data_IF_808849099771
#
_entry.id   IF_808849099771
#
_cell.length_a   1.000
_cell.length_b   1.000
_cell.length_c   1.000
_cell.angle_alpha   90.00
_cell.angle_beta   90.00
_cell.angle_gamma   90.00
#
_symmetry.space_group_name_H-M   'P 1'
#
loop_
_entity.id
_entity.type
_entity.pdbx_description
1 polymer ?
#
# COMPACT_ATOMS: atom_id res chain seq x y z
N UNK A 1 -6.51 -3.69 7.57
CA UNK A 1 -5.60 -3.79 8.73
C UNK A 1 -4.39 -3.81 9.03
N UNK A 2 -3.80 -3.93 8.12
CA UNK A 2 -2.25 -4.28 7.92
C UNK A 2 -1.23 -3.28 8.42
N UNK A 3 -2.06 -2.30 7.53
CA UNK A 3 -1.11 -0.61 7.20
C UNK A 3 -0.95 0.38 8.23
N UNK A 4 -2.12 -0.18 9.19
CA UNK A 4 -2.42 0.80 10.47
C UNK A 4 -1.15 1.13 11.51
N UNK A 5 -0.60 -0.31 11.82
CA UNK A 5 0.30 -0.88 13.01
C UNK A 5 1.59 0.01 12.76
N UNK A 6 1.84 -0.14 11.31
CA UNK A 6 3.28 0.62 10.49
C UNK A 6 2.62 2.27 10.79
N UNK A 7 1.60 3.24 10.51
CA UNK A 7 1.74 3.88 10.79
C UNK A 7 1.69 4.97 11.60
N UNK A 8 1.08 4.23 12.98
CA UNK A 8 0.99 4.48 14.16
C UNK A 8 2.44 4.21 15.18
N UNK A 9 3.08 2.99 14.49
CA UNK A 9 4.44 3.07 15.28
C UNK A 9 5.75 4.39 14.47
N UNK A 10 5.12 4.85 13.15
CA UNK A 10 5.87 6.15 12.62
C UNK A 10 5.14 7.13 13.85
N UNK A 11 4.27 7.29 14.27
CA UNK A 11 4.00 8.91 14.87
C UNK A 11 4.46 8.56 16.16
N UNK A 12 4.16 7.24 16.73
CA UNK A 12 5.04 6.88 17.83
C UNK A 12 6.29 7.30 18.13
N UNK A 13 7.45 6.27 16.96
CA UNK A 13 9.18 6.89 17.12
C UNK A 13 8.88 8.32 17.15
N UNK A 14 8.75 9.38 16.19
CA UNK A 14 8.52 10.62 15.96
C UNK A 14 8.49 11.16 16.85
N UNK A 15 7.72 10.80 17.85
CA UNK A 15 7.47 11.68 19.16
C UNK A 15 7.90 10.95 20.42
N UNK A 16 9.32 10.13 19.84
CA UNK A 16 9.41 9.61 21.84
C UNK A 16 8.58 8.93 22.17
N UNK A 17 7.50 8.32 21.85
CA UNK A 17 7.01 7.81 22.65
C UNK A 17 5.65 8.21 22.81
N UNK A 18 5.23 9.30 23.23
CA UNK A 18 3.98 9.91 23.53
C UNK A 18 3.66 10.70 22.31
N UNK A 19 1.83 10.40 21.81
CA UNK A 19 1.22 11.07 20.55
C UNK A 19 -0.33 11.12 21.07
N UNK A 20 -0.68 12.66 20.69
CA UNK A 20 -1.95 13.06 20.76
C UNK A 20 -3.15 12.07 20.59
N UNK A 21 -3.83 11.41 21.01
CA UNK A 21 -4.95 10.47 20.82
C UNK A 21 -5.89 11.40 19.35
N UNK A 22 -5.95 12.88 19.04
CA UNK A 22 -6.55 13.39 18.43
C UNK A 22 -5.63 13.06 16.73
N UNK A 23 -4.61 13.31 17.32
CA UNK A 23 -3.40 13.04 15.57
C UNK A 23 -3.74 11.26 15.64
N UNK A 24 -3.62 10.57 16.56
CA UNK A 24 -3.78 9.06 16.09
C UNK A 24 -5.07 8.62 15.32
N UNK A 25 -6.12 9.99 15.75
CA UNK A 25 -7.87 9.68 15.29
C UNK A 25 -7.45 10.27 13.97
N UNK A 26 -7.14 11.37 13.55
CA UNK A 26 -6.85 11.57 12.46
C UNK A 26 -6.00 10.63 11.04
N UNK A 27 -5.09 10.28 11.97
CA UNK A 27 -4.50 8.88 10.88
C UNK A 27 -4.97 8.08 10.93
N UNK A 28 -5.65 7.13 11.58
CA UNK A 28 -7.04 6.55 11.40
C UNK A 28 -7.62 6.73 10.34
N UNK A 29 -8.25 7.71 9.99
CA UNK A 29 -9.69 8.13 9.23
C UNK A 29 -8.79 8.32 7.90
N UNK A 30 -7.71 9.24 8.00
CA UNK A 30 -6.39 9.23 6.70
C UNK A 30 -6.11 7.96 6.07
N UNK A 31 -5.84 7.27 6.90
CA UNK A 31 -4.99 5.96 6.14
C UNK A 31 -6.53 5.32 5.89
N UNK A 32 -7.59 5.10 6.62
CA UNK A 32 -9.23 4.32 6.24
C UNK A 32 -9.56 4.87 4.81
N UNK A 33 -9.52 6.02 4.65
CA UNK A 33 -9.49 6.71 3.54
C UNK A 33 -8.83 6.51 2.16
N UNK A 34 -7.98 6.40 2.42
CA UNK A 34 -6.65 6.52 1.22
C UNK A 34 -6.67 4.59 1.01
N UNK A 35 -6.86 3.86 2.05
CA UNK A 35 -7.37 2.87 1.80
C UNK A 35 -8.48 2.35 0.76
N UNK A 36 -9.20 2.94 1.27
CA UNK A 36 -10.89 2.79 0.53
C UNK A 36 -10.68 2.99 -0.60
N UNK A 37 -9.81 4.38 -1.20
CA UNK A 37 -9.25 4.96 -2.37
C UNK A 37 -8.98 4.19 -3.19
N UNK A 38 -7.80 3.44 -2.62
CA UNK A 38 -6.76 2.43 -3.21
C UNK A 38 -7.48 0.90 -3.94
N UNK A 39 -8.29 0.57 -2.63
CA UNK A 39 -9.16 -0.54 -3.18
C UNK A 39 -9.99 0.06 -4.19
N UNK A 40 -11.09 0.44 -3.74
CA UNK A 40 -11.80 1.13 -5.00
C UNK A 40 -11.60 0.97 -6.33
N UNK A 41 -10.76 2.27 -6.69
CA UNK A 41 -9.77 2.28 -7.90
C UNK A 41 -8.90 1.13 -8.27
N UNK A 42 -8.53 0.09 -7.48
CA UNK A 42 -8.22 -1.22 -8.06
C UNK A 42 -9.67 -2.07 -8.95
N UNK A 43 -10.20 -2.30 -7.82
CA UNK A 43 -11.91 -2.76 -8.18
C UNK A 43 -12.40 -2.09 -9.67
N UNK A 44 -12.16 -0.83 -9.80
CA UNK A 44 -12.98 -0.09 -10.82
C UNK A 44 -12.22 -0.15 -12.14
N UNK A 45 -10.98 -0.09 -12.12
CA UNK A 45 -9.95 -0.45 -13.33
C UNK A 45 -9.42 -1.88 -13.45
N UNK A 46 -9.53 -2.72 -13.03
CA UNK A 46 -10.00 -4.51 -13.02
C UNK A 46 -10.80 -4.67 -13.07
N UNK A 47 -11.85 -3.91 -13.25
CA UNK A 47 -13.56 -4.58 -13.28
C UNK A 47 -13.47 -5.45 -14.57
N UNK A 48 -13.09 -5.34 -15.96
CA UNK A 48 -12.93 -6.49 -16.95
C UNK A 48 -12.15 -7.68 -16.66
N UNK A 49 -11.03 -7.24 -16.11
CA UNK A 49 -10.82 -8.46 -15.52
C UNK A 49 -11.10 -9.30 -14.64
N UNK A 50 -11.65 -8.48 -13.56
CA UNK A 50 -11.99 -9.35 -12.40
C UNK A 50 -13.29 -10.36 -12.77
N UNK A 51 -14.40 -9.84 -13.74
CA UNK A 51 -15.32 -10.71 -14.32
C UNK A 51 -14.98 -12.02 -14.74
N UNK A 52 -13.55 -11.78 -15.36
CA UNK A 52 -12.99 -13.35 -16.19
C UNK A 52 -11.96 -14.39 -15.06
N UNK A 53 -11.75 -13.32 -14.09
CA UNK A 53 -11.11 -14.54 -12.73
C UNK A 53 -12.09 -15.27 -12.30
N UNK A 54 -12.18 -16.42 -11.75
CA UNK A 54 -12.68 -17.76 -11.16
C UNK A 54 -12.22 -17.00 -9.75
N UNK A 55 -11.34 -16.28 -9.71
CA UNK A 55 -11.69 -16.18 -7.64
C UNK A 55 -11.75 -14.53 -7.30
N UNK A 56 -12.11 -13.68 -8.53
CA UNK A 56 -12.60 -12.50 -8.16
C UNK A 56 -13.97 -12.16 -9.25
N UNK A 57 -14.06 -13.23 -9.32
CA UNK A 57 -15.71 -13.02 -10.64
C UNK A 57 -16.61 -12.30 -9.19
N UNK A 58 -16.74 -13.05 -8.27
CA UNK A 58 -17.75 -12.85 -7.08
C UNK A 58 -17.72 -11.31 -6.22
N UNK A 59 -16.89 -10.53 -6.55
CA UNK A 59 -16.28 -9.47 -6.25
C UNK A 59 -17.51 -8.26 -6.35
N UNK A 60 -18.42 -7.39 -5.44
CA UNK A 60 -19.79 -6.92 -5.68
C UNK A 60 -19.33 -6.03 -6.91
N UNK A 61 -18.58 -5.12 -7.31
CA UNK A 61 -18.39 -4.54 -8.93
C UNK A 61 -18.50 -5.98 -9.98
N UNK A 62 -17.68 -6.51 -9.76
CA UNK A 62 -17.57 -7.72 -10.95
C UNK A 62 -18.80 -8.74 -11.32
N UNK A 63 -19.60 -8.74 -10.04
CA UNK A 63 -20.74 -9.61 -10.45
C UNK A 63 -22.01 -8.42 -10.01
N UNK A 64 -21.73 -7.86 -10.50
CA UNK A 64 -23.05 -6.44 -10.74
C UNK A 64 -23.54 -5.89 -9.57
N UNK A 65 -23.68 -6.26 -8.72
CA UNK A 65 -24.38 -5.98 -7.15
C UNK A 65 -24.18 -4.54 -6.81
N UNK A 66 -22.75 -4.16 -7.03
CA UNK A 66 -22.60 -2.74 -7.02
C UNK A 66 -22.59 -1.75 -8.67
N UNK A 67 -23.04 -0.94 -8.30
CA UNK A 67 -22.86 -0.04 -9.94
C UNK A 67 -21.68 0.88 -9.89
N UNK A 68 -21.69 0.90 -11.27
CA UNK A 68 -20.02 1.64 -11.83
C UNK A 68 -20.10 2.76 -10.77
N UNK A 69 -21.49 3.84 -10.65
CA UNK A 69 -21.60 4.87 -10.27
C UNK A 69 -21.29 5.25 -8.85
N UNK A 70 -22.37 4.01 -7.98
CA UNK A 70 -21.23 4.01 -6.93
C UNK A 70 -19.92 3.60 -6.56
N UNK A 71 -19.34 2.73 -7.24
CA UNK A 71 -18.05 2.86 -6.95
C UNK A 71 -16.81 3.95 -7.17
N UNK A 72 -17.72 4.99 -8.06
CA UNK A 72 -17.04 6.37 -8.19
C UNK A 72 -17.28 7.54 -7.14
N UNK A 73 -18.39 7.04 -6.70
CA UNK A 73 -19.11 8.09 -5.08
C UNK A 73 -17.91 7.50 -4.43
N UNK A 74 -17.97 6.55 -3.93
CA UNK A 74 -16.56 5.58 -3.15
C UNK A 74 -14.89 6.14 -3.16
N UNK A 75 -14.82 6.07 -5.07
CA UNK A 75 -13.23 6.72 -4.75
C UNK A 75 -13.54 8.35 -4.36
N UNK A 76 -14.17 9.58 -5.22
CA UNK A 76 -14.42 10.67 -5.01
C UNK A 76 -14.42 10.97 -3.39
N UNK A 77 -15.19 10.02 -2.67
CA UNK A 77 -15.27 10.61 -1.31
C UNK A 77 -14.23 10.42 0.20
N UNK A 78 -14.05 9.21 -0.61
CA UNK A 78 -12.77 8.37 0.04
C UNK A 78 -11.36 9.67 -0.39
N UNK A 79 -11.08 9.98 -1.40
CA UNK A 79 -10.10 10.78 -1.63
C UNK A 79 -10.60 12.27 -1.13
N UNK A 80 -11.59 12.45 -1.29
CA UNK A 80 -11.79 14.06 -0.90
C UNK A 80 -11.38 13.65 0.86
N UNK A 81 -11.97 12.84 1.42
CA UNK A 81 -12.04 12.85 2.93
C UNK A 81 -10.30 12.74 2.65
N UNK A 82 -9.54 12.04 2.13
CA UNK A 82 -8.15 11.83 2.88
C UNK A 82 -7.54 13.21 2.93
N UNK A 83 -7.60 13.96 1.57
CA UNK A 83 -7.23 15.45 1.03
C UNK A 83 -7.70 16.01 2.58
N UNK A 84 -8.77 16.52 2.89
CA UNK A 84 -9.25 17.07 4.19
C UNK A 84 -8.51 17.09 5.37
N UNK A 85 -8.57 15.33 5.43
CA UNK A 85 -7.71 15.09 6.96
C UNK A 85 -6.30 15.54 7.13
N UNK A 86 -5.44 15.09 5.70
CA UNK A 86 -4.26 15.57 5.36
C UNK A 86 -3.83 17.24 5.75
N UNK A 87 -5.10 18.10 5.65
CA UNK A 87 -5.36 19.73 5.37
C UNK A 87 -5.13 19.85 6.60
N UNK A 88 -6.02 19.07 7.63
CA UNK A 88 -6.45 18.97 9.34
C UNK A 88 -5.03 19.36 10.15
N UNK A 89 -4.29 17.91 9.81
CA UNK A 89 -3.03 17.32 10.11
C UNK A 89 -2.06 18.48 10.52
N UNK A 90 -1.37 18.89 9.13
CA UNK A 90 -0.72 19.83 8.80
C UNK A 90 -0.26 19.95 7.27
N UNK A 91 1.11 21.03 6.96
CA UNK A 91 1.17 21.28 5.74
C UNK A 91 1.46 20.62 5.20
N UNK A 92 2.64 19.72 5.23
CA UNK A 92 3.66 18.63 4.90
C UNK A 92 2.78 17.89 4.34
N UNK A 93 1.94 17.09 5.35
CA UNK A 93 0.63 16.30 5.29
C UNK A 93 0.22 16.50 3.96
N UNK A 94 -0.71 17.42 3.94
CA UNK A 94 -1.42 17.88 2.71
C UNK A 94 -0.49 17.97 1.81
N UNK A 95 0.43 18.66 1.55
CA UNK A 95 1.14 18.49 -0.02
C UNK A 95 1.13 17.09 -0.28
N UNK A 96 1.82 16.26 0.61
CA UNK A 96 2.33 14.80 -0.17
C UNK A 96 0.91 13.93 -0.34
N UNK A 97 0.02 14.29 0.42
CA UNK A 97 -1.26 13.72 -0.21
C UNK A 97 -1.70 13.22 -1.42
N UNK A 98 -1.77 14.33 -2.38
CA UNK A 98 -2.27 14.09 -3.98
C UNK A 98 -1.29 13.57 -4.65
N UNK A 99 0.45 12.93 -3.78
CA UNK A 99 1.35 12.35 -4.77
C UNK A 99 0.85 10.54 -4.05
N UNK A 100 0.33 10.83 -3.15
CA UNK A 100 0.19 9.20 -2.64
C UNK A 100 -1.19 9.18 -3.23
N UNK A 101 -2.70 9.65 -3.61
CA UNK A 101 -3.51 9.53 -4.36
C UNK A 101 -3.19 9.20 -5.81
N UNK A 102 -1.85 10.10 -6.73
CA UNK A 102 -1.83 9.61 -7.43
C UNK A 102 -0.89 8.14 -7.99
N UNK A 103 0.07 7.91 -6.72
CA UNK A 103 0.94 6.50 -6.62
C UNK A 103 -0.54 5.50 -7.08
N UNK A 104 -1.54 5.29 -5.72
CA UNK A 104 -2.35 4.69 -5.69
C UNK A 104 -3.31 4.45 -6.93
N UNK A 105 -3.53 5.45 -7.76
CA UNK A 105 -4.29 5.86 -9.32
C UNK A 105 -3.84 4.72 -10.19
N UNK A 106 -2.54 4.93 -9.85
CA UNK A 106 -1.02 4.52 -11.21
C UNK A 106 -0.87 3.16 -10.83
N UNK A 107 -1.30 2.52 -10.06
CA UNK A 107 -1.13 1.57 -9.46
C UNK A 107 -1.48 -0.15 -10.16
N UNK A 108 -2.60 -0.02 -10.41
CA UNK A 108 -3.81 -0.92 -11.36
C UNK A 108 -2.80 -1.26 -12.92
N UNK A 109 -2.95 0.47 -13.20
CA UNK A 109 -2.11 0.23 -14.37
C UNK A 109 -0.85 -0.73 -14.91
N UNK A 110 -0.57 -0.73 -13.44
CA UNK A 110 1.04 -1.44 -13.64
C UNK A 110 1.33 -2.74 -14.25
N UNK A 111 0.34 -3.76 -13.88
CA UNK A 111 -0.01 -4.93 -14.15
C UNK A 111 0.09 -5.10 -16.15
N UNK A 112 -0.33 -3.97 -16.71
CA UNK A 112 -0.47 -3.89 -17.86
C UNK A 112 0.66 -3.57 -18.18
N UNK A 113 1.71 -3.13 -17.72
CA UNK A 113 3.21 -3.00 -19.06
C UNK A 113 3.98 -3.20 -17.81
N UNK A 114 4.47 -3.87 -16.69
CA UNK A 114 5.59 -4.12 -16.26
C UNK A 114 5.43 -5.07 -15.16
N UNK A 115 6.15 -6.16 -15.45
CA UNK A 115 6.31 -6.75 -14.02
C UNK A 115 6.98 -6.59 -12.54
N UNK A 116 7.62 -5.71 -12.76
CA UNK A 116 7.28 -4.68 -11.17
C UNK A 116 6.52 -3.67 -10.80
N UNK A 117 5.21 -4.71 -11.13
CA UNK A 117 3.92 -4.06 -10.35
C UNK A 117 4.00 -4.67 -9.11
N UNK A 118 4.57 -5.90 -8.55
CA UNK A 118 4.83 -6.56 -7.11
C UNK A 118 5.19 -5.23 -6.08
N UNK A 119 6.84 -4.38 -7.10
CA UNK A 119 7.03 -3.66 -5.77
C UNK A 119 6.76 -2.36 -5.60
N UNK A 120 6.13 -2.27 -6.54
CA UNK A 120 4.83 -0.40 -6.92
C UNK A 120 3.96 -0.94 -5.57
N UNK A 121 3.18 -1.82 -5.14
CA UNK A 121 2.23 -2.01 -4.36
C UNK A 121 3.54 -2.15 -3.07
N UNK A 122 4.04 -3.10 -3.03
CA UNK A 122 5.29 -2.75 -1.52
C UNK A 122 5.75 -1.22 -1.47
N UNK A 123 6.07 -0.16 -2.04
CA UNK A 123 6.44 0.91 -2.63
C UNK A 123 4.72 1.54 -1.31
N UNK A 124 3.89 1.63 -2.32
CA UNK A 124 2.91 2.29 -1.29
C UNK A 124 2.24 1.86 -0.14
N UNK A 125 2.73 1.11 0.32
CA UNK A 125 2.69 0.33 1.81
C UNK A 125 3.72 0.63 2.42
N UNK A 126 5.45 0.83 2.54
CA UNK A 126 6.06 1.32 2.92
C UNK A 126 5.83 2.97 2.90
N UNK A 127 5.11 3.91 2.21
CA UNK A 127 4.76 5.18 2.77
C UNK A 127 4.41 5.11 4.45
N UNK A 128 3.50 4.08 4.90
CA UNK A 128 2.91 4.35 6.19
C UNK A 128 3.64 4.76 7.39
N UNK A 129 4.55 3.98 7.58
CA UNK A 129 5.44 5.14 8.60
C UNK A 129 6.29 6.27 8.18
N UNK A 130 6.20 6.83 7.27
CA UNK A 130 6.75 7.92 6.52
C UNK A 130 5.61 8.71 6.92
N UNK A 131 4.13 8.48 6.95
CA UNK A 131 2.86 9.12 6.85
C UNK A 131 2.63 9.36 8.27
N UNK A 132 2.89 8.22 9.24
CA UNK A 132 3.04 8.63 10.89
C UNK A 132 3.39 9.27 11.53
N UNK A 133 4.78 9.97 10.74
CA UNK A 133 5.70 10.32 11.50
C UNK A 133 5.62 11.99 11.18
N UNK A 134 5.23 12.46 9.24
CA UNK A 134 4.79 13.55 8.85
C UNK A 134 3.39 14.16 9.70
N UNK A 135 1.98 12.77 9.69
CA UNK A 135 1.55 12.98 10.60
C UNK A 135 1.66 13.89 11.71
N UNK A 136 2.43 13.29 13.03
CA UNK A 136 2.95 13.20 14.40
C UNK A 136 3.12 14.56 14.34
N UNK A 137 4.77 14.71 13.61
CA UNK A 137 5.37 15.81 13.52
C UNK A 137 5.56 17.07 12.87
N UNK A 138 5.35 16.75 11.90
CA UNK A 138 5.39 17.45 10.66
C UNK A 138 6.58 17.66 9.96
N UNK A 139 7.65 16.60 9.65
CA UNK A 139 8.28 16.38 9.20
C UNK A 139 8.52 15.14 9.06
N UNK A 140 9.29 15.16 7.79
CA UNK A 140 9.96 13.18 7.94
C UNK A 140 11.46 12.76 8.54
N UNK A 141 10.66 11.77 9.81
CA UNK A 141 11.79 10.83 10.51
C UNK A 141 12.61 9.95 9.69
N UNK A 142 13.96 10.61 9.38
CA UNK A 142 15.00 9.75 8.53
C UNK A 142 15.17 8.22 8.79
N UNK A 143 15.19 8.16 10.01
CA UNK A 143 15.70 6.67 10.24
C UNK A 143 14.58 5.79 10.09
N UNK A 144 12.89 6.44 10.07
CA UNK A 144 12.02 5.65 9.15
C UNK A 144 12.16 5.20 7.49
N UNK A 145 12.68 5.48 7.31
CA UNK A 145 13.24 5.62 5.67
C UNK A 145 13.68 3.95 6.04
N UNK A 146 14.60 3.40 6.72
CA UNK A 146 15.04 1.89 7.22
C UNK A 146 14.19 1.60 7.43
N UNK A 147 13.17 1.51 8.24
CA UNK A 147 11.76 0.97 8.66
C UNK A 147 11.04 0.51 7.14
N UNK A 148 10.57 1.88 6.40
CA UNK A 148 10.04 1.65 5.21
C UNK A 148 10.48 0.74 3.96
N UNK A 149 12.06 0.90 3.87
CA UNK A 149 12.62 -0.04 3.03
C UNK A 149 12.31 -1.92 3.77
N UNK A 150 12.60 -2.04 4.67
CA UNK A 150 12.11 -3.22 5.17
C UNK A 150 10.90 -3.78 4.52
N UNK A 151 9.85 -2.31 5.01
CA UNK A 151 8.14 -3.23 4.80
C UNK A 151 8.22 -2.94 3.23
N UNK A 152 8.55 -2.09 2.29
CA UNK A 152 8.79 -2.33 1.16
C UNK A 152 9.12 -3.53 0.62
N UNK A 153 10.66 -4.55 1.02
CA UNK A 153 10.96 -5.58 0.36
C UNK A 153 10.03 -6.66 0.98
N UNK A 154 9.68 -6.77 2.25
CA UNK A 154 8.06 -7.69 2.47
C UNK A 154 7.12 -7.40 1.97
N UNK A 155 6.23 -6.35 2.30
CA UNK A 155 5.41 -6.04 1.08
C UNK A 155 5.11 -6.79 0.02
N UNK A 156 6.25 -6.57 -0.93
CA UNK A 156 6.76 -6.67 -2.42
C UNK A 156 6.65 -8.37 -2.47
N UNK A 157 7.18 -8.90 -1.53
CA UNK A 157 7.80 -10.35 -1.59
C UNK A 157 6.18 -11.28 -1.36
N UNK A 158 4.95 -10.49 0.03
CA UNK A 158 3.74 -11.07 -0.11
C UNK A 158 2.92 -10.81 -1.65
N UNK A 159 3.16 -10.03 -2.12
CA UNK A 159 2.21 -9.64 -3.17
C UNK A 159 2.82 -10.25 -4.04
N UNK A 160 3.63 -10.81 -4.23
CA UNK A 160 4.78 -11.39 -5.38
C UNK A 160 4.09 -12.91 -5.11
N UNK A 161 4.09 -13.34 -4.02
CA UNK A 161 3.49 -14.81 -3.15
C UNK A 161 2.00 -14.59 -3.87
N UNK A 162 1.23 -13.53 -3.50
CA UNK A 162 -0.18 -13.55 -3.73
C UNK A 162 -0.28 -13.84 -5.77
N UNK A 163 0.45 -13.42 -6.34
CA UNK A 163 0.35 -13.10 -7.26
C UNK A 163 0.81 -14.58 -8.33
N UNK A 164 1.16 -15.48 -7.44
CA UNK A 164 1.31 -16.87 -8.32
C UNK A 164 -0.29 -17.70 -7.71
N UNK A 165 -1.25 -17.18 -7.47
CA UNK A 165 -2.41 -18.16 -7.42
C UNK A 165 -3.06 -17.74 -8.54
N UNK A 166 -2.64 -16.64 -8.93
CA UNK A 166 -3.64 -16.25 -10.70
C UNK A 166 -2.55 -16.10 -11.90
N UNK A 167 -1.82 -16.83 -11.76
CA UNK A 167 -0.49 -17.05 -12.46
C UNK A 167 -1.41 -17.34 -13.80
N UNK A 168 -2.22 -18.06 -14.08
CA UNK A 168 -2.78 -19.08 -15.15
C UNK A 168 -3.46 -17.74 -15.86
N UNK A 169 -4.20 -17.05 -14.75
CA UNK A 169 -4.93 -15.89 -15.42
C UNK A 169 -4.57 -15.05 -15.96
N UNK A 170 -3.33 -14.12 -15.25
CA UNK A 170 -2.63 -13.62 -15.88
C UNK A 170 -1.78 -13.66 -17.06
N UNK A 171 -1.06 -14.95 -17.27
CA UNK A 171 -0.59 -15.06 -18.28
C UNK A 171 -1.52 -15.31 -19.40
N UNK A 172 -2.71 -15.41 -19.23
CA UNK A 172 -3.96 -15.79 -20.29
C UNK A 172 -4.40 -14.62 -20.57
N UNK A 173 -4.25 -13.35 -19.94
CA UNK A 173 -4.82 -11.99 -20.35
C UNK A 173 -3.71 -11.11 -20.40
N UNK A 174 -2.39 -11.61 -20.69
CA UNK A 174 -1.47 -10.53 -20.85
C UNK A 174 -0.90 -9.82 -19.91
N UNK A 175 -1.53 -10.31 -18.36
CA UNK A 175 -1.00 -9.21 -17.24
C UNK A 175 0.44 -9.87 -16.91
N UNK A 176 0.99 -8.73 -16.77
CA UNK A 176 2.49 -8.73 -16.20
C UNK A 176 2.58 -8.85 -14.73
N UNK A 177 3.34 -9.64 -14.03
CA UNK A 177 4.11 -9.78 -12.45
C UNK A 177 4.97 -10.57 -13.06
N UNK A 178 5.52 -10.42 -11.39
CA UNK A 178 7.33 -11.24 -11.66
C UNK A 178 7.04 -12.97 -11.64
N UNK A 179 5.91 -13.21 -11.17
CA UNK A 179 5.64 -14.95 -11.24
C UNK A 179 5.10 -14.85 -13.03
N UNK A 180 4.50 -14.56 -13.82
CA UNK A 180 4.22 -14.60 -15.03
C UNK A 180 5.53 -14.66 -15.94
N UNK A 181 6.52 -13.33 -15.72
CA UNK A 181 8.01 -13.22 -16.24
C UNK A 181 8.33 -14.05 -15.67
N UNK A 182 9.15 -14.47 -14.62
CA UNK A 182 10.39 -15.47 -13.76
C UNK A 182 9.22 -17.09 -13.27
N UNK A 183 8.02 -17.39 -13.22
CA UNK A 183 7.64 -18.60 -13.02
C UNK A 183 7.63 -18.57 -11.50
N UNK A 184 6.45 -19.27 -11.29
CA UNK A 184 6.02 -19.32 -10.01
C UNK A 184 7.71 -20.48 -9.01
N UNK A 185 7.89 -20.95 -9.26
CA UNK A 185 9.83 -21.02 -8.39
C UNK A 185 10.43 -20.14 -8.10
N UNK A 186 10.58 -19.36 -10.00
CA UNK A 186 12.06 -17.89 -9.17
C UNK A 186 11.05 -17.36 -8.71
N UNK A 187 9.51 -16.87 -8.37
CA UNK A 187 9.12 -15.63 -7.41
C UNK A 187 9.15 -16.48 -6.01
N UNK A 188 8.77 -17.78 -6.00
CA UNK A 188 9.37 -18.12 -4.42
C UNK A 188 10.51 -17.81 -3.90
N UNK A 189 11.24 -18.15 -4.35
CA UNK A 189 12.80 -18.35 -4.05
C UNK A 189 13.45 -16.39 -4.01
N UNK A 190 13.01 -15.64 -4.86
CA UNK A 190 13.01 -14.47 -4.85
C UNK A 190 12.52 -13.66 -3.78
N UNK A 191 10.60 -14.46 -3.16
CA UNK A 191 10.08 -13.70 -2.25
C UNK A 191 10.67 -13.93 -1.13
N UNK A 192 11.47 -15.27 -1.05
CA UNK A 192 12.11 -15.69 0.10
C UNK A 192 13.23 -14.78 0.69
N UNK A 193 13.91 -14.78 -0.47
CA UNK A 193 15.45 -13.67 -0.47
C UNK A 193 14.95 -12.12 -0.05
N UNK A 194 13.98 -11.98 -0.63
CA UNK A 194 12.90 -10.31 0.23
C UNK A 194 13.16 -10.58 1.40
N UNK A 195 12.25 -11.69 1.99
CA UNK A 195 12.09 -11.43 3.37
C UNK A 195 12.87 -11.69 4.08
N UNK A 196 13.57 -12.29 3.90
CA UNK A 196 15.36 -12.29 4.54
C UNK A 196 16.03 -10.97 4.93
N UNK A 197 15.94 -10.14 3.24
CA UNK A 197 16.86 -8.76 3.33
C UNK A 197 16.24 -7.87 4.21
N UNK A 198 14.64 -7.81 4.27
CA UNK A 198 13.54 -7.11 5.21
C UNK A 198 14.07 -7.74 6.48
N UNK A 199 14.11 -8.82 6.89
CA UNK A 199 14.34 -9.00 8.44
C UNK A 199 16.16 -8.29 8.69
N UNK A 200 17.05 -8.75 7.51
CA UNK A 200 18.17 -7.99 7.67
C UNK A 200 17.92 -6.62 8.34
N UNK A 201 17.27 -5.99 7.21
CA UNK A 201 17.09 -4.05 7.78
C UNK A 201 16.34 -4.02 8.48
N UNK A 202 15.16 -4.69 9.31
CA UNK A 202 14.18 -4.42 10.94
C UNK A 202 15.83 -4.20 11.75
N UNK A 203 16.39 -5.79 11.50
CA UNK A 203 17.64 -5.65 12.22
C UNK A 203 18.36 -4.17 12.57
N UNK A 204 18.90 -4.11 11.56
CA UNK A 204 19.76 -2.51 11.60
C UNK A 204 18.81 -1.70 12.42
N UNK A 205 17.56 -1.57 11.41
CA UNK A 205 17.00 -0.48 12.12
C UNK A 205 17.07 -0.35 13.92
N UNK A 206 16.55 -1.86 14.01
CA UNK A 206 16.43 -1.49 15.58
C UNK A 206 17.90 -1.26 17.01
N UNK A 207 19.11 -1.86 16.04
CA UNK A 207 20.17 -1.07 16.38
C UNK A 207 20.24 0.35 16.21
N UNK A 208 20.41 0.88 15.34
CA UNK A 208 20.38 2.03 15.03
C UNK A 208 19.52 2.99 15.62
N UNK A 209 18.39 2.53 16.55
CA UNK A 209 17.38 2.91 16.43
C UNK A 209 17.31 3.22 18.71
N UNK A 210 18.42 2.38 18.69
CA UNK A 210 18.62 2.09 20.28
C UNK A 210 17.28 1.83 21.04
N UNK A 211 16.74 1.05 20.57
CA UNK A 211 15.49 0.35 20.71
C UNK A 211 15.52 -1.22 21.81
N UNK A 212 16.70 -0.98 22.18
CA UNK A 212 17.71 -2.08 22.90
C UNK A 212 16.85 -2.26 24.45
#
# INVERSE_FOLDING_TARGET
MFSLPFAYFGCIYANNGIVDWGILFYVTIALGSARTFGMAINRYLDFNFDQKNIRTKDRPLASKRLSIFSIKIVIFSSALLFLLICFALNKLAFYLSPLVLIIMFIYPYTKRFTFFCNFILGFILSIAPIGGSVAAVGYIEYKLLILSFAIFLWASSFDMIYHTQDYIFHKKNDLHSFSTKFGIKNTYYFSVLLDICSILILILFGYLSEIN
#
